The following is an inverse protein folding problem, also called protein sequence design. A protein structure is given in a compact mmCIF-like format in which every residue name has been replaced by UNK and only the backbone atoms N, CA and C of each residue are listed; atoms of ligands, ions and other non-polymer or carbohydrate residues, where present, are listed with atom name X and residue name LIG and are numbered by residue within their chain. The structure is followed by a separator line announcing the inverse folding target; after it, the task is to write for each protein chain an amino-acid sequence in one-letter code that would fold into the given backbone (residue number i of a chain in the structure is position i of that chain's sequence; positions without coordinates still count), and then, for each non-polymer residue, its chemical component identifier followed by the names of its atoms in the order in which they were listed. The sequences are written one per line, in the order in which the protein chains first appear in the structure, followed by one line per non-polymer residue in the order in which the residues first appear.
data_IF_834129500305
#
_entry.id   IF_834129500305
#
_cell.length_a   1.000
_cell.length_b   1.000
_cell.length_c   1.000
_cell.angle_alpha   90.00
_cell.angle_beta   90.00
_cell.angle_gamma   90.00
#
_symmetry.space_group_name_H-M   'P 1'
#
loop_
_entity.id
_entity.type
_entity.pdbx_description
1 polymer ?
#
# COMPACT_ATOMS: atom_id res chain seq x y z
N UNK A 1 -4.53 15.48 -18.08
CA UNK A 1 -5.93 16.20 -18.45
C UNK A 1 -5.83 16.76 -19.62
N UNK A 2 -6.68 16.86 -20.64
CA UNK A 2 -6.77 17.63 -21.57
C UNK A 2 -8.04 19.04 -21.73
N UNK A 3 -8.29 20.19 -22.01
CA UNK A 3 -9.46 20.44 -21.81
C UNK A 3 -10.80 20.37 -22.96
N UNK A 4 -11.54 20.64 -22.58
CA UNK A 4 -12.35 20.26 -23.40
C UNK A 4 -13.24 21.38 -24.41
N UNK A 5 -13.58 21.94 -25.59
CA UNK A 5 -13.99 23.07 -26.47
C UNK A 5 -14.66 24.35 -25.66
N UNK A 6 -15.17 23.45 -24.14
CA UNK A 6 -15.54 24.62 -23.22
C UNK A 6 -14.80 24.82 -21.77
N UNK A 7 -13.79 24.54 -22.11
CA UNK A 7 -12.34 24.94 -21.13
C UNK A 7 -12.62 23.99 -19.76
N UNK A 8 -13.46 23.24 -19.93
CA UNK A 8 -14.00 22.53 -18.60
C UNK A 8 -12.53 21.23 -18.95
N UNK A 9 -11.74 20.32 -17.76
CA UNK A 9 -10.74 19.33 -17.75
C UNK A 9 -11.55 18.45 -17.86
N UNK A 10 -11.13 17.50 -18.49
CA UNK A 10 -10.97 15.93 -19.21
C UNK A 10 -10.23 14.99 -18.35
N UNK A 11 -10.11 14.28 -17.93
CA UNK A 11 -9.31 12.81 -17.66
C UNK A 11 -9.52 12.20 -19.19
N UNK A 12 -8.31 12.05 -19.83
CA UNK A 12 -8.26 11.28 -20.94
C UNK A 12 -7.34 10.49 -20.73
N UNK A 13 -7.42 8.71 -20.90
CA UNK A 13 -6.44 7.84 -20.83
C UNK A 13 -5.53 7.89 -22.31
N UNK A 14 -4.24 7.92 -21.77
CA UNK A 14 -3.24 8.30 -21.97
C UNK A 14 -1.64 6.89 -21.50
N UNK A 15 -1.31 6.53 -22.66
CA UNK A 15 -0.11 5.08 -22.72
C UNK A 15 0.67 5.71 -21.48
N UNK A 16 1.59 4.83 -20.50
CA UNK A 16 2.54 5.44 -19.48
C UNK A 16 3.47 4.48 -20.12
N UNK A 17 4.80 5.62 -20.99
CA UNK A 17 6.05 5.72 -22.01
C UNK A 17 6.64 4.44 -20.63
N UNK A 18 6.89 4.75 -19.33
CA UNK A 18 7.63 4.50 -18.26
C UNK A 18 7.43 2.67 -18.07
N UNK A 19 6.26 2.36 -18.37
CA UNK A 19 6.08 1.37 -18.06
C UNK A 19 6.09 0.18 -19.60
N UNK A 20 6.62 0.56 -20.68
CA UNK A 20 6.75 -0.18 -21.70
C UNK A 20 7.76 -1.41 -21.76
N UNK A 21 8.38 -1.24 -20.76
CA UNK A 21 9.82 -2.34 -20.69
C UNK A 21 9.46 -3.17 -19.68
N UNK A 22 8.07 -3.25 -18.68
CA UNK A 22 7.96 -4.11 -18.19
C UNK A 22 6.80 -5.22 -18.85
N UNK A 23 6.93 -6.44 -18.46
CA UNK A 23 5.89 -7.48 -18.64
C UNK A 23 4.38 -7.21 -18.68
N UNK A 24 3.68 -7.26 -19.44
CA UNK A 24 2.35 -7.37 -19.62
C UNK A 24 1.51 -7.62 -17.93
N UNK A 25 1.95 -8.38 -17.44
CA UNK A 25 1.25 -8.69 -16.10
C UNK A 25 2.14 -7.66 -14.94
N UNK A 26 2.88 -7.40 -15.59
CA UNK A 26 3.79 -6.25 -14.32
C UNK A 26 2.69 -5.14 -14.66
N UNK A 27 2.58 -4.42 -15.71
CA UNK A 27 2.22 -3.70 -15.99
C UNK A 27 0.35 -3.66 -15.81
N UNK A 28 -0.19 -4.67 -15.75
CA UNK A 28 -1.61 -5.11 -15.02
C UNK A 28 -1.44 -4.82 -13.74
N UNK A 29 -0.49 -5.03 -13.01
CA UNK A 29 -0.45 -5.86 -11.40
C UNK A 29 -0.07 -4.37 -10.81
N UNK A 30 0.70 -3.52 -11.73
CA UNK A 30 0.91 -1.99 -11.10
C UNK A 30 -0.01 -1.41 -11.52
N UNK A 31 -0.86 -0.80 -12.41
CA UNK A 31 -2.51 -0.39 -12.45
C UNK A 31 -3.61 -0.90 -11.19
N UNK A 32 -3.40 -2.43 -11.00
CA UNK A 32 -4.09 -2.92 -10.28
C UNK A 32 -3.97 -2.15 -8.38
N UNK A 33 -2.58 -1.93 -8.40
CA UNK A 33 -1.94 -1.63 -7.54
C UNK A 33 -2.44 -0.10 -7.06
N UNK A 34 -2.08 0.52 -8.18
CA UNK A 34 -2.64 2.17 -7.87
C UNK A 34 -4.62 2.17 -7.52
N UNK A 35 -5.10 1.20 -8.19
CA UNK A 35 -6.23 1.36 -8.08
C UNK A 35 -6.71 0.72 -6.46
N UNK A 36 -6.49 -0.22 -6.38
CA UNK A 36 -6.57 -0.55 -5.12
C UNK A 36 -6.27 0.64 -3.90
N UNK A 37 -5.13 1.27 -4.43
CA UNK A 37 -4.27 2.22 -3.37
C UNK A 37 -5.52 3.43 -3.03
N UNK A 38 -6.07 3.81 -4.12
CA UNK A 38 -7.26 4.90 -4.38
C UNK A 38 -7.87 4.44 -3.29
N UNK A 39 -8.60 3.27 -4.08
CA UNK A 39 -10.11 2.70 -3.46
C UNK A 39 -9.95 2.41 -1.64
N UNK A 40 -8.82 2.27 -1.51
CA UNK A 40 -8.57 1.74 0.04
C UNK A 40 -8.67 3.23 0.67
N UNK A 41 -7.97 4.44 0.54
CA UNK A 41 -7.73 5.37 1.03
C UNK A 41 -8.88 6.12 0.51
N UNK A 42 -10.62 5.75 0.00
CA UNK A 42 -11.40 6.72 -0.25
C UNK A 42 -12.88 5.85 0.21
N UNK A 43 -12.15 4.46 0.61
CA UNK A 43 -13.63 3.38 0.55
C UNK A 43 -14.84 3.93 1.75
N UNK A 44 -14.35 4.66 2.35
CA UNK A 44 -15.21 5.30 4.06
C UNK A 44 -15.96 6.30 3.30
N UNK A 45 -15.53 7.11 2.15
CA UNK A 45 -16.31 8.47 1.35
C UNK A 45 -17.67 8.04 0.85
N UNK A 46 -18.74 9.18 1.52
CA UNK A 46 -20.38 9.17 0.95
C UNK A 46 -19.87 8.84 -0.50
N UNK A 47 -18.65 9.48 -1.29
CA UNK A 47 -19.06 9.26 -2.88
C UNK A 47 -17.89 8.60 -3.56
N UNK A 48 -17.67 7.90 -2.83
CA UNK A 48 -16.61 6.86 -3.47
C UNK A 48 -17.01 6.29 -4.99
N UNK A 49 -18.22 5.91 -5.41
CA UNK A 49 -18.55 5.42 -6.83
C UNK A 49 -18.35 6.45 -7.30
N UNK A 50 -17.41 7.67 -7.29
CA UNK A 50 -16.75 8.42 -8.52
C UNK A 50 -15.46 8.01 -8.80
N UNK A 51 -15.03 6.96 -8.06
CA UNK A 51 -13.79 5.68 -8.72
C UNK A 51 -14.03 5.30 -9.81
N UNK A 52 -15.33 4.63 -10.17
CA UNK A 52 -15.80 4.24 -11.49
C UNK A 52 -15.13 4.66 -12.50
N UNK A 53 -15.62 6.27 -12.99
CA UNK A 53 -14.81 7.12 -13.87
C UNK A 53 -13.12 6.77 -13.81
N UNK A 54 -12.75 7.19 -12.71
CA UNK A 54 -11.13 7.02 -12.69
C UNK A 54 -10.69 5.45 -12.82
N UNK A 55 -11.24 4.78 -12.70
CA UNK A 55 -11.04 3.06 -13.14
C UNK A 55 -10.80 3.02 -14.60
N UNK A 56 -12.25 3.71 -15.22
CA UNK A 56 -12.19 3.57 -16.34
C UNK A 56 -11.28 4.15 -17.22
N UNK A 57 -10.56 5.42 -16.88
CA UNK A 57 -9.29 5.85 -17.31
C UNK A 57 -8.08 5.01 -17.00
N UNK A 58 -8.24 4.61 -16.31
CA UNK A 58 -7.05 3.98 -15.60
C UNK A 58 -6.91 2.27 -16.80
N UNK A 59 -8.46 1.83 -16.68
CA UNK A 59 -8.58 0.63 -17.40
C UNK A 59 -8.09 0.97 -18.93
N UNK A 60 -8.55 2.32 -19.62
CA UNK A 60 -8.22 2.30 -21.00
C UNK A 60 -7.00 2.94 -21.25
N UNK A 61 -6.04 3.24 -20.45
CA UNK A 61 -4.93 4.02 -20.10
C UNK A 61 -3.65 2.55 -19.85
N UNK A 62 -3.91 1.46 -19.53
CA UNK A 62 -3.50 0.44 -19.44
C UNK A 62 -3.68 -0.71 -20.39
N UNK A 63 -5.27 -0.21 -21.45
CA UNK A 63 -4.83 -0.80 -22.61
C UNK A 63 -3.82 -0.10 -23.96
N UNK A 64 -3.81 1.14 -23.41
CA UNK A 64 -2.84 1.73 -24.14
C UNK A 64 -1.45 1.59 -24.49
N UNK A 65 -0.88 1.28 -22.77
CA UNK A 65 -0.18 1.07 -22.51
C UNK A 65 0.71 -0.37 -23.32
N UNK A 66 -0.35 -1.08 -23.11
CA UNK A 66 -0.06 -2.86 -23.44
C UNK A 66 0.14 -2.75 -25.26
N UNK A 67 -0.77 -2.11 -25.75
CA UNK A 67 -1.14 -1.71 -26.98
C UNK A 67 0.33 -0.82 -27.29
N UNK A 68 0.82 -0.46 -26.86
CA UNK A 68 2.20 0.10 -27.34
C UNK A 68 3.38 -0.68 -27.42
N UNK A 69 3.40 -1.28 -26.07
CA UNK A 69 4.53 -2.07 -26.28
C UNK A 69 4.01 -3.41 -26.95
N UNK A 70 3.15 -3.87 -27.35
CA UNK A 70 2.84 -4.81 -28.50
C UNK A 70 2.78 -4.37 -29.75
N UNK A 71 2.73 -2.57 -30.01
CA UNK A 71 3.08 -2.80 -31.60
C UNK A 71 1.48 -2.85 -31.98
N UNK A 72 0.28 -2.96 -31.68
CA UNK A 72 -0.98 -2.99 -31.97
C UNK A 72 -1.84 -2.10 -31.13
N UNK A 73 -3.52 -2.12 -31.78
CA UNK A 73 -4.19 -1.41 -31.19
C UNK A 73 -4.63 -1.78 -30.23
N UNK A 74 -4.95 -0.57 -29.20
CA UNK A 74 -5.70 -0.92 -28.08
C UNK A 74 -7.29 -2.19 -27.85
N UNK A 75 -7.54 -2.27 -29.14
CA UNK A 75 -8.87 -2.80 -29.32
C UNK A 75 -8.55 -4.34 -29.99
N UNK A 76 -7.40 -4.08 -30.02
CA UNK A 76 -6.94 -6.12 -30.45
C UNK A 76 -6.52 -6.40 -28.72
N UNK A 77 -5.80 -5.71 -28.00
CA UNK A 77 -5.26 -6.03 -26.45
C UNK A 77 -6.60 -6.52 -26.23
N UNK A 78 -7.52 -5.62 -26.04
CA UNK A 78 -8.67 -5.74 -25.27
C UNK A 78 -9.80 -7.06 -25.90
N UNK A 79 -9.80 -7.44 -27.09
CA UNK A 79 -10.17 -8.64 -27.66
C UNK A 79 -9.23 -9.78 -26.92
N UNK A 80 -7.91 -9.86 -27.22
CA UNK A 80 -6.87 -11.06 -27.16
C UNK A 80 -6.77 -11.36 -25.37
N UNK A 81 -7.06 -10.38 -24.60
CA UNK A 81 -7.01 -10.45 -22.96
C UNK A 81 -8.29 -10.52 -22.19
N UNK A 82 -9.41 -10.33 -22.77
CA UNK A 82 -10.86 -10.16 -22.09
C UNK A 82 -11.79 -11.64 -22.27
N UNK A 83 -11.86 -12.13 -21.51
CA UNK A 83 -12.21 -13.14 -21.10
C UNK A 83 -13.99 -12.71 -20.52
N UNK A 84 -14.93 -12.96 -20.39
CA UNK A 84 -16.18 -13.03 -19.67
C UNK A 84 -16.49 -11.69 -19.50
N UNK A 85 -16.27 -10.35 -19.91
CA UNK A 85 -16.25 -9.41 -19.78
C UNK A 85 -15.02 -8.89 -18.35
N UNK A 86 -13.89 -9.56 -18.31
CA UNK A 86 -13.15 -9.34 -17.87
C UNK A 86 -11.61 -9.19 -18.27
N UNK A 87 -11.02 -8.33 -18.15
CA UNK A 87 -9.52 -8.47 -18.95
C UNK A 87 -8.83 -9.30 -17.96
N UNK A 88 -8.00 -9.69 -18.08
CA UNK A 88 -6.75 -10.42 -17.45
C UNK A 88 -6.05 -11.54 -18.08
N UNK A 89 -4.34 -11.82 -17.68
CA UNK A 89 -3.72 -11.81 -18.44
C UNK A 89 -2.83 -13.04 -17.92
N UNK A 90 -2.44 -14.40 -18.70
CA UNK A 90 -2.34 -15.55 -17.88
C UNK A 90 -1.52 -15.70 -17.91
N UNK A 91 -0.36 -16.43 -16.56
CA UNK A 91 0.88 -16.60 -16.41
C UNK A 91 1.60 -17.77 -15.80
N UNK A 92 2.33 -18.83 -15.83
CA UNK A 92 2.79 -19.43 -15.57
C UNK A 92 3.60 -19.81 -13.93
N UNK A 93 3.01 -20.54 -13.13
CA UNK A 93 3.70 -20.64 -11.77
C UNK A 93 3.71 -21.84 -11.21
N UNK A 94 4.75 -22.09 -10.46
CA UNK A 94 4.86 -23.63 -9.97
C UNK A 94 3.89 -24.70 -9.83
N UNK A 95 2.97 -23.75 -9.44
CA UNK A 95 1.48 -24.81 -9.18
C UNK A 95 0.42 -25.00 -10.94
N UNK A 96 1.09 -24.60 -11.51
CA UNK A 96 0.11 -24.37 -12.91
C UNK A 96 0.11 -22.82 -13.49
N UNK A 97 -0.52 -23.13 -14.54
CA UNK A 97 -1.27 -22.10 -15.00
C UNK A 97 -2.31 -20.79 -14.69
N UNK A 98 -1.86 -19.40 -13.78
CA UNK A 98 -3.01 -18.87 -12.99
C UNK A 98 -3.31 -17.60 -13.88
N UNK A 99 -4.63 -17.29 -14.09
CA UNK A 99 -4.72 -15.62 -14.17
C UNK A 99 -4.59 -14.34 -13.73
N UNK A 100 -4.23 -13.43 -14.16
CA UNK A 100 -4.20 -12.60 -13.14
C UNK A 100 -5.05 -11.11 -13.63
N UNK A 101 -6.78 -10.59 -13.06
CA UNK A 101 -7.12 -10.12 -13.76
C UNK A 101 -7.35 -8.60 -13.40
N UNK A 102 -8.15 -7.81 -14.35
CA UNK A 102 -8.06 -6.20 -13.87
C UNK A 102 -8.85 -6.15 -12.91
N UNK A 103 -8.98 -4.57 -12.03
CA UNK A 103 -9.87 -4.64 -10.73
C UNK A 103 -11.13 -4.67 -11.41
N UNK A 104 -12.05 -5.42 -11.15
CA UNK A 104 -13.48 -5.43 -10.98
C UNK A 104 -14.45 -5.41 -10.03
N UNK A 105 -13.88 -5.62 -8.95
CA UNK A 105 -15.04 -5.72 -7.52
C UNK A 105 -16.28 -4.10 -7.77
N UNK A 106 -15.87 -3.54 -8.22
CA UNK A 106 -16.40 -2.04 -7.87
C UNK A 106 -15.92 -1.01 -6.59
N UNK A 107 -16.42 0.03 -6.90
CA UNK A 107 -16.21 0.84 -5.64
C UNK A 107 -17.38 1.28 -4.68
N UNK A 108 -17.47 0.17 -3.92
CA UNK A 108 -18.70 0.58 -2.52
C UNK A 108 -18.27 1.13 -1.52
N UNK A 109 -19.26 1.95 -0.65
CA UNK A 109 -18.55 2.72 0.12
C UNK A 109 -18.54 1.11 1.32
N UNK A 110 -17.10 1.48 2.56
CA UNK A 110 -17.22 0.31 3.20
C UNK A 110 -17.79 0.43 4.41
N UNK A 111 -18.13 -0.13 5.22
CA UNK A 111 -18.34 0.30 6.79
C UNK A 111 -17.16 0.37 7.52
N UNK A 112 -17.19 1.50 9.00
CA UNK A 112 -15.90 1.60 9.43
C UNK A 112 -15.30 0.51 9.79
N UNK A 113 -14.55 -0.61 9.82
CA UNK A 113 -13.91 -1.16 11.08
C UNK A 113 -13.20 -0.66 11.97
N UNK A 114 -13.28 -1.91 13.13
CA UNK A 114 -12.65 -1.00 14.33
C UNK A 114 -10.97 -0.94 14.15
N UNK A 115 -10.32 -1.68 13.26
CA UNK A 115 -9.16 -1.15 12.66
C UNK A 115 -9.11 0.28 11.94
N UNK A 116 -10.07 0.81 11.43
CA UNK A 116 -10.60 1.90 10.04
C UNK A 116 -10.23 3.06 11.36
N UNK A 117 -10.78 2.62 12.23
CA UNK A 117 -11.03 4.11 13.34
C UNK A 117 -9.39 4.43 13.30
N UNK A 118 -9.45 5.51 13.34
CA UNK A 118 -8.01 6.42 13.83
C UNK A 118 -7.98 6.75 14.94
N UNK A 119 -8.08 5.64 15.72
CA UNK A 119 -7.32 5.50 17.24
C UNK A 119 -5.97 5.60 17.06
N UNK A 120 -6.03 7.03 16.83
CA UNK A 120 -4.28 7.46 17.54
C UNK A 120 -4.45 6.46 18.39
N UNK A 121 -3.30 5.53 18.62
CA UNK A 121 -3.10 4.97 19.38
C UNK A 121 -3.13 6.05 20.64
N UNK A 122 -3.70 5.89 21.86
CA UNK A 122 -3.62 7.21 22.58
C UNK A 122 -2.73 6.57 23.19
N UNK A 123 -1.41 7.32 22.87
CA UNK A 123 0.37 7.55 23.19
C UNK A 123 -0.25 8.35 24.52
N UNK A 124 -1.06 8.50 25.19
CA UNK A 124 -0.70 8.69 26.81
C UNK A 124 0.82 8.36 27.11
N UNK A 125 1.50 8.92 26.99
CA UNK A 125 2.80 8.82 27.05
C UNK A 125 2.26 8.00 28.81
N UNK A 126 2.19 6.80 28.92
CA UNK A 126 2.29 6.37 30.28
C UNK A 126 3.68 6.62 31.04
N UNK A 127 3.94 7.76 31.09
CA UNK A 127 5.12 8.26 32.16
C UNK A 127 4.75 7.21 33.64
N UNK A 128 4.72 6.36 33.09
CA UNK A 128 5.60 4.85 34.22
C UNK A 128 6.53 5.55 34.01
N UNK A 129 7.85 6.05 35.09
CA UNK A 129 9.32 6.37 35.25
C UNK A 129 9.00 4.58 34.57
N UNK A 130 10.29 4.59 33.15
CA UNK A 130 10.69 3.24 32.62
C UNK A 130 11.40 2.48 34.28
N UNK A 131 11.11 1.26 34.71
CA UNK A 131 11.82 1.04 35.56
C UNK A 131 13.32 1.08 35.89
N UNK A 132 14.60 1.34 34.55
CA UNK A 132 15.11 2.02 34.39
C UNK A 132 15.62 3.46 34.92
N UNK A 133 14.50 4.28 34.76
CA UNK A 133 14.55 5.51 35.08
C UNK A 133 14.18 6.03 36.91
N UNK A 134 13.38 4.87 37.36
CA UNK A 134 12.96 4.47 38.50
C UNK A 134 13.95 4.00 39.29
N UNK A 135 14.71 3.38 39.23
CA UNK A 135 15.81 2.60 39.88
C UNK A 135 17.05 3.86 39.49
N UNK A 136 17.26 4.43 38.53
CA UNK A 136 18.32 5.32 38.67
C UNK A 136 18.22 5.96 39.39
N UNK A 137 16.51 6.55 39.88
CA UNK A 137 16.79 8.01 40.40
C UNK A 137 16.29 7.93 42.30
N UNK A 138 16.77 6.70 42.23
CA UNK A 138 16.54 6.17 43.79
C UNK A 138 18.07 6.67 43.72
N UNK A 139 19.25 6.82 43.15
CA UNK A 139 20.44 7.46 43.64
C UNK A 139 21.46 5.75 44.01
N UNK A 140 20.97 5.06 44.14
CA UNK A 140 21.54 3.78 44.77
C UNK A 140 22.56 2.92 43.52
N UNK A 141 23.72 2.98 43.73
CA UNK A 141 24.62 2.10 43.01
C UNK A 141 23.53 0.09 43.31
N UNK A 142 23.53 -0.36 42.35
CA UNK A 142 23.62 -1.89 42.59
C UNK A 142 24.30 -2.90 42.69
N UNK A 143 25.09 -2.23 42.22
CA UNK A 143 26.62 -3.27 42.28
C UNK A 143 27.92 -3.42 43.21
N UNK A 144 27.77 -2.01 43.40
CA UNK A 144 28.08 -1.78 45.07
C UNK A 144 28.04 -1.19 46.22
N UNK A 145 26.70 -1.17 46.20
CA UNK A 145 25.28 -0.46 47.36
C UNK A 145 25.49 0.21 48.09
N UNK A 146 26.60 1.22 47.32
CA UNK A 146 26.46 2.39 47.87
C UNK A 146 25.79 3.88 47.48
N UNK A 147 25.11 4.62 47.79
CA UNK A 147 24.71 6.17 47.70
C UNK A 147 25.45 7.46 47.68
N UNK A 148 26.45 6.49 46.59
CA UNK A 148 27.69 8.28 46.42
C UNK A 148 27.33 8.39 44.62
N UNK A 149 26.70 9.66 44.61
CA UNK A 149 26.86 9.94 43.36
C UNK A 149 27.67 10.55 42.48
N UNK A 150 28.04 10.43 41.25
CA UNK A 150 27.26 9.88 40.55
C UNK A 150 26.95 8.84 39.93
N UNK A 151 26.05 8.29 39.87
CA UNK A 151 25.46 7.19 39.11
C UNK A 151 25.42 7.13 37.89
N UNK A 152 26.34 6.39 37.11
CA UNK A 152 25.79 6.15 35.99
C UNK A 152 25.20 4.34 35.56
N UNK A 153 24.66 4.83 34.64
CA UNK A 153 23.98 3.60 34.03
C UNK A 153 25.15 2.71 33.42
N UNK A 154 24.76 1.30 33.43
CA UNK A 154 26.20 0.24 32.33
C UNK A 154 25.18 -0.51 32.00
N UNK A 155 25.22 -0.89 30.36
CA UNK A 155 24.69 -2.10 29.98
C UNK A 155 25.94 -3.03 30.05
N UNK A 156 25.31 -4.22 30.95
CA UNK A 156 26.00 -5.55 31.16
C UNK A 156 26.07 -6.44 29.79
N UNK A 157 24.81 -5.97 28.88
CA UNK A 157 24.49 -6.94 27.67
C UNK A 157 24.48 -6.58 26.46
N UNK A 158 25.13 -6.93 25.72
CA UNK A 158 24.43 -5.99 24.21
C UNK A 158 22.99 -6.80 23.93
N UNK A 159 22.15 -5.64 23.89
CA UNK A 159 20.94 -6.51 22.97
C UNK A 159 21.00 -7.11 21.63
N UNK A 160 22.18 -7.28 21.18
CA UNK A 160 22.37 -8.03 19.87
C UNK A 160 22.54 -9.89 20.17
N UNK A 161 22.86 -9.75 21.62
CA UNK A 161 23.23 -11.17 22.30
C UNK A 161 21.83 -11.73 23.36
N UNK A 162 21.22 -10.91 23.53
CA UNK A 162 20.18 -11.75 23.77
C UNK A 162 19.41 -12.37 23.06
N UNK A 163 18.92 -13.44 23.64
CA UNK A 163 17.60 -14.69 22.77
C UNK A 163 16.14 -14.50 22.52
N UNK A 164 16.09 -13.20 23.43
CA UNK A 164 14.30 -12.63 23.15
C UNK A 164 13.57 -13.50 24.38
N UNK A 165 14.58 -14.60 25.28
CA UNK A 165 13.87 -15.20 26.02
C UNK A 165 14.03 -15.74 27.65
N UNK A 166 14.97 -14.06 27.73
CA UNK A 166 15.00 -13.80 29.12
C UNK A 166 14.64 -12.66 29.78
N UNK A 167 14.45 -12.55 30.52
CA UNK A 167 13.34 -12.10 31.82
C UNK A 167 13.93 -10.37 31.79
#
# INVERSE_FOLDING_TARGET
IQKDGTGKEIWMPVARNGLQNKEPIEILAQFNGEIRGIYNYYRLARNVSVLNKFCYVMEYSMYKTIARKMRCSAAKVKKKYTRDRIFGIEYETKHGIKRAEFYHNGFRKSAPSKLDMDTTPDYRYSIRPKEVIARFMTGYCELCCKNELPVMIYQVKNLKSLSGNEP
#
